data_IF_562736716259
#
_entry.id   IF_562736716259
#
_cell.length_a   1.000
_cell.length_b   1.000
_cell.length_c   1.000
_cell.angle_alpha   90.00
_cell.angle_beta   90.00
_cell.angle_gamma   90.00
#
_symmetry.space_group_name_H-M   'P 1'
#
loop_
_entity.id
_entity.type
_entity.pdbx_description
1 polymer ?
#
# COMPACT_ATOMS: atom_id res chain seq x y z
N UNK A 1 -22.88 7.28 7.84
CA UNK A 1 -22.74 7.25 6.08
C UNK A 1 -22.65 5.49 6.25
N UNK A 2 -21.59 4.72 7.16
CA UNK A 2 -21.60 3.17 6.48
C UNK A 2 -22.51 2.55 6.93
N UNK A 3 -23.54 2.66 7.73
CA UNK A 3 -24.92 2.34 8.76
C UNK A 3 -25.90 1.99 7.67
N UNK A 4 -25.74 3.27 7.06
CA UNK A 4 -27.27 3.15 5.23
C UNK A 4 -26.40 2.35 4.46
N UNK A 5 -25.16 2.52 3.95
CA UNK A 5 -24.57 1.41 3.23
C UNK A 5 -24.82 0.30 3.94
N UNK A 6 -24.38 -0.10 4.90
CA UNK A 6 -24.98 -1.43 5.07
C UNK A 6 -26.60 -1.83 5.56
N UNK A 7 -27.09 -1.06 5.34
CA UNK A 7 -28.47 -1.07 5.79
C UNK A 7 -29.17 -1.16 4.35
N UNK A 8 -28.32 -0.58 3.00
CA UNK A 8 -29.27 -0.97 2.14
C UNK A 8 -27.92 -2.54 1.06
N UNK A 9 -26.87 -3.03 1.78
CA UNK A 9 -26.19 -4.18 1.09
C UNK A 9 -27.64 -5.22 2.14
N UNK A 10 -28.02 -5.13 3.31
CA UNK A 10 -28.94 -6.24 3.74
C UNK A 10 -30.44 -5.99 2.97
N UNK A 11 -31.02 -4.92 2.25
CA UNK A 11 -31.99 -4.54 1.95
C UNK A 11 -31.92 -5.56 0.19
N UNK A 12 -30.76 -5.36 -0.30
CA UNK A 12 -30.83 -5.80 -1.46
C UNK A 12 -30.24 -7.31 -1.43
N UNK A 13 -29.63 -8.00 -0.27
CA UNK A 13 -29.17 -9.32 -0.35
C UNK A 13 -30.97 -9.76 0.03
N UNK A 14 -31.85 -8.83 0.76
CA UNK A 14 -33.23 -9.86 1.20
C UNK A 14 -34.07 -9.98 -0.35
N UNK A 15 -33.65 -8.70 -1.10
CA UNK A 15 -34.35 -8.42 -2.31
C UNK A 15 -33.88 -9.54 -3.10
N UNK A 16 -32.90 -9.97 -3.58
CA UNK A 16 -32.29 -11.05 -4.39
C UNK A 16 -32.51 -12.21 -3.62
N UNK A 17 -32.38 -12.32 -2.64
CA UNK A 17 -32.93 -14.09 -2.49
C UNK A 17 -34.36 -14.41 -2.18
N UNK A 18 -35.48 -13.20 -2.24
CA UNK A 18 -36.65 -13.53 -2.64
C UNK A 18 -36.97 -13.11 -3.88
N UNK A 19 -36.35 -13.10 -4.75
CA UNK A 19 -36.39 -12.61 -6.16
C UNK A 19 -35.73 -13.83 -7.13
N UNK A 20 -34.59 -14.42 -6.19
CA UNK A 20 -34.31 -15.83 -6.61
C UNK A 20 -35.31 -16.91 -6.58
N UNK A 21 -35.67 -16.83 -5.09
CA UNK A 21 -36.68 -17.95 -4.82
C UNK A 21 -38.12 -17.80 -5.46
N UNK A 22 -38.66 -17.03 -5.17
CA UNK A 22 -39.77 -16.95 -6.63
C UNK A 22 -39.62 -17.56 -7.99
N UNK A 23 -38.04 -17.27 -8.83
CA UNK A 23 -37.65 -17.50 -9.79
C UNK A 23 -37.88 -19.17 -9.77
N UNK A 24 -37.63 -20.03 -8.62
CA UNK A 24 -36.88 -21.26 -8.43
C UNK A 24 -38.16 -21.93 -7.90
N UNK A 25 -39.19 -21.49 -7.71
CA UNK A 25 -40.63 -21.97 -7.16
C UNK A 25 -41.30 -22.38 -8.17
N UNK A 26 -40.99 -21.43 -9.59
CA UNK A 26 -41.55 -22.19 -10.81
C UNK A 26 -41.42 -23.63 -11.05
N UNK A 27 -42.24 -24.50 -11.48
CA UNK A 27 -41.65 -25.85 -12.02
C UNK A 27 -41.02 -25.76 -13.40
N UNK A 28 -41.51 -24.84 -13.91
CA UNK A 28 -41.26 -24.70 -15.66
C UNK A 28 -40.41 -23.25 -15.95
N UNK A 29 -38.99 -23.78 -16.71
CA UNK A 29 -38.27 -22.22 -16.80
C UNK A 29 -39.19 -21.55 -17.49
N UNK A 30 -38.55 -20.56 -17.16
CA UNK A 30 -39.32 -18.74 -17.89
C UNK A 30 -38.14 -18.18 -18.53
N UNK A 31 -37.54 -17.99 -19.67
CA UNK A 31 -36.25 -17.43 -19.75
C UNK A 31 -36.84 -16.06 -19.85
N UNK A 32 -37.86 -15.50 -20.04
CA UNK A 32 -37.92 -13.97 -19.79
C UNK A 32 -38.28 -13.03 -18.81
N UNK A 33 -38.81 -14.05 -18.08
CA UNK A 33 -39.12 -13.65 -16.42
C UNK A 33 -37.63 -13.81 -15.81
N UNK A 34 -37.01 -14.95 -16.17
CA UNK A 34 -35.55 -15.29 -15.32
C UNK A 34 -34.82 -13.86 -15.93
N UNK A 35 -34.88 -13.36 -17.27
CA UNK A 35 -33.92 -12.56 -18.08
C UNK A 35 -34.12 -11.21 -17.30
N UNK A 36 -35.33 -11.17 -16.67
CA UNK A 36 -35.91 -9.12 -17.05
C UNK A 36 -35.35 -9.43 -14.77
N UNK A 37 -35.66 -11.31 -14.13
CA UNK A 37 -35.17 -10.89 -12.83
C UNK A 37 -33.56 -10.54 -12.61
N UNK A 38 -33.02 -11.20 -13.19
CA UNK A 38 -31.48 -10.96 -13.46
C UNK A 38 -31.30 -9.82 -13.85
N UNK A 39 -31.45 -9.20 -14.81
CA UNK A 39 -31.20 -7.83 -15.57
C UNK A 39 -32.05 -6.62 -14.25
N UNK A 40 -32.52 -6.89 -13.43
CA UNK A 40 -33.19 -5.62 -12.88
C UNK A 40 -32.27 -5.95 -11.76
N UNK A 41 -31.91 -7.22 -11.10
CA UNK A 41 -30.88 -7.07 -9.46
C UNK A 41 -29.47 -6.53 -10.21
N UNK A 42 -28.97 -7.51 -11.70
CA UNK A 42 -27.48 -7.22 -11.86
C UNK A 42 -27.57 -5.34 -11.73
N UNK A 43 -28.74 -4.46 -12.20
CA UNK A 43 -28.59 -3.24 -12.52
C UNK A 43 -28.60 -2.35 -10.93
N UNK A 44 -29.54 -3.21 -10.19
CA UNK A 44 -29.54 -2.38 -8.52
C UNK A 44 -28.01 -2.93 -7.93
N UNK A 45 -27.50 -4.12 -8.54
CA UNK A 45 -26.02 -4.40 -7.96
C UNK A 45 -24.98 -3.61 -8.24
N UNK A 46 -25.23 -3.27 -9.04
CA UNK A 46 -24.04 -2.13 -9.97
C UNK A 46 -24.21 -1.07 -9.49
N UNK A 47 -25.43 0.03 -9.11
CA UNK A 47 -25.61 0.99 -9.15
C UNK A 47 -25.35 1.01 -7.19
N UNK A 48 -25.65 0.12 -6.61
CA UNK A 48 -24.97 0.00 -5.65
C UNK A 48 -23.32 -0.12 -4.88
N UNK A 49 -22.96 -1.06 -6.03
CA UNK A 49 -21.23 -1.11 -6.20
C UNK A 49 -20.74 0.21 -6.50
N UNK A 50 -21.10 1.25 -7.87
CA UNK A 50 -21.06 2.74 -8.30
C UNK A 50 -20.63 3.35 -6.87
N UNK A 51 -22.18 3.55 -6.04
CA UNK A 51 -21.84 4.00 -4.64
C UNK A 51 -21.01 3.78 -3.79
N UNK A 52 -20.63 2.13 -3.70
CA UNK A 52 -19.06 1.79 -2.55
C UNK A 52 -18.48 2.40 -3.12
N UNK A 53 -18.10 2.28 -4.24
CA UNK A 53 -16.52 2.69 -5.02
C UNK A 53 -16.71 4.46 -4.58
N UNK A 54 -17.51 5.24 -5.00
CA UNK A 54 -17.79 6.46 -5.08
C UNK A 54 -17.04 6.58 -3.32
N UNK A 55 -17.70 5.81 -2.59
CA UNK A 55 -17.48 6.55 -1.05
C UNK A 55 -15.81 6.22 -0.74
N UNK A 56 -15.39 5.14 -1.39
CA UNK A 56 -13.97 4.87 -0.80
C UNK A 56 -13.21 5.78 -1.89
N UNK A 57 -13.57 6.66 -2.43
CA UNK A 57 -12.70 7.59 -3.43
C UNK A 57 -12.85 9.02 -2.94
N UNK A 58 -13.68 9.45 -2.18
CA UNK A 58 -13.96 10.12 -1.03
C UNK A 58 -13.16 9.80 -0.15
N UNK A 59 -13.22 8.83 0.71
CA UNK A 59 -12.31 8.57 1.64
C UNK A 59 -10.64 8.81 1.22
N UNK A 60 -10.50 8.41 0.36
CA UNK A 60 -9.41 8.43 -0.54
C UNK A 60 -8.39 9.75 -0.51
N UNK A 61 -9.57 10.21 -1.79
CA UNK A 61 -9.29 12.19 -1.47
C UNK A 61 -9.66 12.67 -1.01
N UNK A 62 -10.17 12.66 1.15
CA UNK A 62 -10.01 13.34 1.74
C UNK A 62 -8.78 13.06 2.91
N UNK A 63 -7.79 11.86 2.94
CA UNK A 63 -6.99 11.16 3.18
C UNK A 63 -5.60 11.93 2.60
N UNK A 64 -5.75 11.79 0.84
CA UNK A 64 -4.61 12.89 0.49
C UNK A 64 -4.29 14.11 0.65
N UNK A 65 -5.73 15.05 0.88
CA UNK A 65 -6.06 16.42 1.41
C UNK A 65 -5.37 16.55 2.80
N UNK A 66 -5.73 15.64 3.80
CA UNK A 66 -5.22 15.31 5.12
C UNK A 66 -3.90 15.91 5.11
N UNK A 67 -2.68 14.48 4.30
CA UNK A 67 -1.52 14.28 4.42
C UNK A 67 -1.45 15.63 3.74
N UNK A 68 -1.65 16.69 2.68
CA UNK A 68 -0.89 17.37 1.93
C UNK A 68 -1.17 18.52 3.18
N UNK A 69 -2.40 18.63 4.06
CA UNK A 69 -2.24 19.76 4.98
C UNK A 69 -1.19 19.79 5.76
N UNK A 70 -0.75 18.31 6.04
CA UNK A 70 0.39 17.95 7.25
C UNK A 70 1.88 18.53 6.07
N UNK A 71 1.59 18.45 5.23
CA UNK A 71 3.40 18.49 4.43
C UNK A 71 2.99 20.08 4.54
N UNK A 72 2.00 20.70 4.40
CA UNK A 72 1.73 22.36 4.06
C UNK A 72 2.18 22.90 6.01
N UNK A 73 2.17 22.52 6.63
CA UNK A 73 2.03 22.90 8.04
C UNK A 73 3.61 22.70 8.61
N UNK A 74 4.39 22.20 7.81
CA UNK A 74 6.05 22.63 7.84
C UNK A 74 6.00 23.65 8.28
N UNK A 75 6.44 23.69 9.78
CA UNK A 75 7.26 25.29 9.89
C UNK A 75 8.40 24.66 10.97
N UNK A 76 9.53 25.39 10.92
CA UNK A 76 10.95 24.71 11.27
C UNK A 76 11.12 24.39 12.88
N UNK A 77 9.98 24.31 13.45
CA UNK A 77 9.58 24.06 14.78
C UNK A 77 9.13 22.79 15.13
N UNK A 78 8.05 21.97 14.35
CA UNK A 78 7.36 21.18 14.39
C UNK A 78 7.70 19.45 14.20
N UNK A 79 7.97 19.53 15.81
CA UNK A 79 8.62 17.90 15.69
C UNK A 79 7.67 16.67 15.20
N UNK A 80 6.64 16.90 15.69
CA UNK A 80 5.76 15.62 15.38
C UNK A 80 4.92 15.15 14.26
N UNK A 81 5.96 15.88 12.62
CA UNK A 81 5.24 15.88 11.59
C UNK A 81 5.78 14.42 11.13
N UNK A 82 6.70 14.03 11.35
CA UNK A 82 6.73 12.12 10.30
C UNK A 82 6.21 11.31 11.28
N UNK A 83 5.96 11.46 12.29
CA UNK A 83 4.83 10.11 13.15
C UNK A 83 3.68 10.48 12.57
N UNK A 84 3.42 12.05 12.70
CA UNK A 84 1.77 11.88 12.15
C UNK A 84 1.72 11.72 10.48
N UNK A 85 2.69 11.85 9.87
CA UNK A 85 2.55 11.31 8.68
C UNK A 85 2.81 9.79 8.37
N UNK A 86 3.69 9.05 8.97
CA UNK A 86 4.07 7.84 9.04
C UNK A 86 2.26 7.06 9.37
N UNK A 87 1.93 7.48 10.88
CA UNK A 87 0.92 6.89 11.21
C UNK A 87 -0.21 6.95 10.60
N UNK A 88 -0.57 8.03 9.71
CA UNK A 88 -1.34 8.39 8.22
C UNK A 88 -1.15 7.06 7.47
N UNK A 89 -0.10 6.62 7.22
CA UNK A 89 -0.07 5.83 5.93
C UNK A 89 -0.42 4.15 6.50
N UNK A 90 0.09 4.23 7.90
CA UNK A 90 0.51 2.71 8.53
C UNK A 90 0.58 3.33 10.35
N UNK A 91 -0.44 2.90 11.30
CA UNK A 91 -0.27 2.71 12.65
C UNK A 91 1.19 2.51 13.03
N UNK A 92 2.44 3.23 13.52
CA UNK A 92 3.25 3.05 14.32
C UNK A 92 3.37 1.58 15.42
N UNK A 93 4.26 0.84 15.25
CA UNK A 93 4.06 -0.21 16.25
C UNK A 93 2.96 -1.20 16.19
N UNK A 94 2.31 -1.22 14.91
CA UNK A 94 1.25 -2.34 14.15
C UNK A 94 1.64 -3.11 13.38
N UNK A 95 0.43 -4.08 13.14
CA UNK A 95 0.95 -5.27 12.23
C UNK A 95 -0.33 -5.50 11.56
N UNK A 96 -0.16 -5.65 10.04
CA UNK A 96 -1.67 -5.94 9.37
C UNK A 96 -2.32 -7.58 9.48
N UNK A 97 -2.14 -8.25 10.73
CA UNK A 97 -2.17 -9.07 11.56
C UNK A 97 -3.74 -8.60 12.37
N UNK A 98 -3.68 -7.74 12.47
CA UNK A 98 -4.35 -7.20 14.19
C UNK A 98 -5.23 -5.89 13.75
N UNK A 99 -4.96 -5.74 12.38
CA UNK A 99 -5.61 -4.36 11.77
C UNK A 99 -6.82 -4.55 10.31
N UNK A 100 -7.54 -4.17 10.57
CA UNK A 100 -8.36 -4.16 9.40
C UNK A 100 -7.66 -3.31 8.42
N UNK A 101 -8.02 -3.95 7.02
CA UNK A 101 -7.49 -3.29 5.65
C UNK A 101 -8.18 -1.70 5.55
N UNK A 102 -9.09 -1.94 5.85
CA UNK A 102 -9.87 -0.10 5.94
C UNK A 102 -8.94 0.72 7.08
N UNK A 103 -8.00 0.32 7.87
CA UNK A 103 -7.45 1.13 9.10
C UNK A 103 -5.90 1.73 8.37
N UNK A 104 -5.60 1.17 7.24
CA UNK A 104 -4.45 1.86 6.98
C UNK A 104 -4.34 2.03 5.38
N UNK A 105 -3.33 3.09 4.68
CA UNK A 105 -3.41 3.80 3.57
C UNK A 105 -2.18 3.43 2.98
N UNK A 106 -1.69 2.24 3.20
CA UNK A 106 -0.99 1.46 2.24
C UNK A 106 -1.05 1.74 1.08
N UNK A 107 -2.08 1.77 -0.04
CA UNK A 107 -2.26 2.45 -1.19
C UNK A 107 -1.89 3.95 -2.18
N UNK A 108 -1.53 4.89 -0.29
CA UNK A 108 -0.95 6.07 -1.00
C UNK A 108 0.59 5.94 -1.54
N UNK A 109 1.25 4.76 -0.82
CA UNK A 109 2.42 4.42 -1.58
C UNK A 109 1.91 3.33 -3.05
N UNK A 110 1.36 2.55 -2.94
CA UNK A 110 1.24 1.84 -4.07
C UNK A 110 -0.07 1.29 -3.99
N UNK A 111 -1.11 1.12 -5.17
CA UNK A 111 -1.86 0.26 -5.10
C UNK A 111 -1.64 -1.36 -5.18
N UNK A 112 -0.26 -1.90 -5.22
CA UNK A 112 -0.17 -3.48 -5.10
C UNK A 112 -0.11 -3.70 -3.74
N UNK A 113 0.34 -2.63 -2.60
CA UNK A 113 0.27 -3.02 -1.08
C UNK A 113 -0.81 -3.25 -0.25
N UNK A 114 -1.86 -2.68 -1.12
CA UNK A 114 -3.29 -3.25 -0.83
C UNK A 114 -3.62 -4.91 -0.72
N UNK A 115 -2.54 -5.62 -1.39
CA UNK A 115 -2.59 -6.91 -1.48
C UNK A 115 -1.33 -7.35 -1.59
N UNK A 116 -0.96 -7.77 0.22
CA UNK A 116 -0.10 -8.43 0.68
C UNK A 116 -0.47 -9.27 2.49
N UNK A 117 0.84 -10.25 2.43
CA UNK A 117 0.51 -11.83 3.21
C UNK A 117 0.56 -10.61 4.69
N UNK A 118 1.34 -10.08 4.95
CA UNK A 118 1.80 -9.52 6.03
C UNK A 118 2.92 -8.30 5.62
N UNK A 119 2.19 -7.49 7.04
CA UNK A 119 2.72 -5.65 7.14
C UNK A 119 3.30 -5.40 8.63
N UNK A 120 4.19 -4.76 9.20
CA UNK A 120 4.38 -4.02 9.94
C UNK A 120 5.29 -3.09 10.44
N UNK A 121 5.08 -1.92 10.99
CA UNK A 121 5.74 -0.73 11.42
C UNK A 121 6.38 -0.35 12.57
N UNK A 122 7.72 -0.02 12.46
CA UNK A 122 8.21 0.37 13.71
C UNK A 122 8.75 -1.13 14.35
N UNK A 123 8.69 -2.23 14.06
CA UNK A 123 9.02 -3.50 14.53
C UNK A 123 10.38 -3.96 14.23
N UNK A 124 11.07 -4.43 15.22
CA UNK A 124 12.36 -5.24 14.71
C UNK A 124 12.32 -6.07 14.35
N UNK A 125 13.11 -6.45 13.29
CA UNK A 125 13.33 -7.71 12.61
C UNK A 125 12.77 -8.99 13.23
N UNK A 126 13.63 -8.78 14.42
CA UNK A 126 13.72 -9.85 15.20
C UNK A 126 12.01 -10.61 15.77
N UNK A 127 11.42 -9.13 16.19
CA UNK A 127 10.23 -9.33 16.99
C UNK A 127 8.73 -9.04 15.62
N UNK A 128 9.51 -9.29 14.90
CA UNK A 128 8.14 -9.61 13.34
C UNK A 128 7.62 -11.12 13.70
N UNK A 129 6.24 -10.76 13.77
CA UNK A 129 5.29 -12.50 13.81
C UNK A 129 5.74 -13.01 12.57
N UNK A 130 6.26 -14.02 12.56
CA UNK A 130 6.65 -14.98 11.89
C UNK A 130 7.61 -14.86 10.97
N UNK A 131 8.41 -14.19 11.58
CA UNK A 131 9.72 -13.96 10.72
C UNK A 131 10.98 -14.37 12.34
N UNK A 132 11.79 -15.52 11.86
CA UNK A 132 13.03 -16.08 12.92
C UNK A 132 14.06 -15.13 12.33
N UNK A 133 14.45 -14.22 12.34
CA UNK A 133 15.51 -12.82 12.79
C UNK A 133 16.09 -12.74 14.13
N UNK A 134 17.53 -12.50 13.93
CA UNK A 134 18.25 -11.85 15.36
C UNK A 134 18.67 -10.28 15.37
N UNK A 135 17.95 -9.88 14.10
CA UNK A 135 17.98 -8.64 13.57
C UNK A 135 17.19 -7.25 14.56
N UNK A 136 18.06 -6.15 14.90
CA UNK A 136 17.42 -5.50 15.90
C UNK A 136 17.35 -4.13 15.49
N UNK A 137 17.08 -4.19 14.23
CA UNK A 137 16.75 -2.69 13.44
C UNK A 137 15.05 -3.10 13.09
N UNK A 138 14.50 -1.76 12.93
CA UNK A 138 13.23 -1.12 12.76
C UNK A 138 12.81 -0.92 11.96
N UNK A 139 12.41 -1.51 10.80
CA UNK A 139 12.24 -0.68 9.59
C UNK A 139 11.00 0.70 9.82
N UNK A 140 10.63 1.28 8.78
CA UNK A 140 9.25 2.57 9.03
C UNK A 140 8.26 1.10 8.33
N UNK A 141 8.62 1.00 7.44
CA UNK A 141 7.56 -0.30 7.27
C UNK A 141 8.28 -1.41 6.39
N UNK A 142 7.32 -2.25 6.47
CA UNK A 142 7.89 -3.45 5.97
C UNK A 142 6.89 -5.08 5.87
N UNK A 143 6.88 -4.89 4.21
CA UNK A 143 6.11 -5.52 3.69
C UNK A 143 6.11 -6.72 3.39
N UNK A 144 5.72 -7.93 3.45
CA UNK A 144 5.83 -9.28 2.77
C UNK A 144 4.67 -9.73 1.25
N UNK A 145 5.52 -10.85 0.66
CA UNK A 145 3.98 -11.32 -0.53
C UNK A 145 3.40 -10.06 -1.17
N UNK A 146 4.17 -8.83 -1.22
CA UNK A 146 3.50 -8.03 -2.60
C UNK A 146 3.52 -8.63 -3.93
N UNK A 147 2.18 -8.69 -4.74
CA UNK A 147 2.01 -9.60 -5.85
C UNK A 147 3.09 -9.13 -6.91
N UNK A 148 4.15 -9.55 -7.35
CA UNK A 148 5.45 -9.05 -8.22
C UNK A 148 5.16 -9.62 -9.84
N UNK A 149 4.41 -10.88 -9.60
CA UNK A 149 3.89 -11.46 -10.97
C UNK A 149 2.65 -12.75 -9.86
N UNK A 150 2.44 -13.44 -11.48
CA UNK A 150 1.02 -13.66 -11.27
C UNK A 150 1.96 -15.39 -10.57
N UNK A 151 2.48 -15.29 -10.00
CA UNK A 151 3.00 -16.59 -9.07
C UNK A 151 2.63 -17.05 -8.03
N UNK A 152 1.99 -18.68 -7.91
CA UNK A 152 1.13 -18.82 -6.74
C UNK A 152 2.14 -19.67 -5.65
N UNK A 153 3.33 -19.73 -5.65
CA UNK A 153 3.71 -20.13 -4.22
C UNK A 153 3.72 -20.36 -3.10
N UNK A 154 3.11 -21.26 -2.66
CA UNK A 154 2.47 -20.97 -1.21
C UNK A 154 3.27 -21.01 -0.11
N UNK A 155 4.47 -21.50 -0.39
CA UNK A 155 5.58 -22.24 -0.09
C UNK A 155 6.90 -21.30 0.46
N UNK A 156 6.63 -20.18 -0.48
CA UNK A 156 7.77 -19.06 -0.36
C UNK A 156 7.41 -17.73 -0.17
N UNK A 157 8.11 -16.92 0.04
CA UNK A 157 7.75 -15.43 0.25
C UNK A 157 8.25 -15.20 -1.22
N UNK A 158 7.33 -14.17 -2.05
CA UNK A 158 7.04 -13.77 -2.82
C UNK A 158 7.90 -12.59 -3.45
N UNK A 159 7.85 -11.85 -2.46
CA UNK A 159 8.79 -10.45 -2.66
C UNK A 159 8.92 -9.81 -1.14
N UNK A 160 10.12 -9.09 -1.16
CA UNK A 160 10.51 -7.94 0.32
C UNK A 160 10.41 -6.75 -0.14
N UNK A 161 9.37 -5.78 0.60
CA UNK A 161 9.28 -4.65 0.61
C UNK A 161 9.26 -4.08 1.71
N UNK A 162 10.53 -2.25 1.50
CA UNK A 162 10.87 -1.86 3.19
C UNK A 162 10.48 -0.21 2.70
N UNK A 163 10.19 0.32 3.31
CA UNK A 163 10.07 1.67 3.36
C UNK A 163 10.62 1.83 4.67
N UNK A 164 11.59 3.28 4.31
CA UNK A 164 12.32 4.19 5.11
C UNK A 164 11.57 5.74 4.87
N UNK A 165 11.42 6.31 6.10
CA UNK A 165 10.76 7.18 5.96
C UNK A 165 11.74 8.69 6.73
N UNK A 166 12.18 9.69 6.57
CA UNK A 166 12.85 10.97 6.72
C UNK A 166 12.27 11.75 6.87
N UNK A 167 12.22 12.45 8.22
CA UNK A 167 11.72 13.88 8.53
C UNK A 167 11.68 14.92 7.04
N UNK A 168 10.42 15.35 7.37
CA UNK A 168 9.77 16.43 6.24
C UNK A 168 10.52 17.55 6.05
N UNK A 169 10.77 18.13 5.10
CA UNK A 169 11.44 19.48 5.75
C UNK A 169 13.05 19.53 5.87
N UNK A 170 13.53 18.12 6.15
CA UNK A 170 14.66 17.92 6.56
C UNK A 170 15.75 17.17 5.65
N UNK A 171 16.40 18.61 4.97
CA UNK A 171 17.35 17.29 4.14
C UNK A 171 18.17 16.91 4.64
N UNK A 172 18.71 15.50 3.71
CA UNK A 172 20.31 14.83 3.96
C UNK A 172 21.68 15.26 4.10
N UNK A 173 22.01 14.86 4.87
CA UNK A 173 23.60 15.20 4.23
C UNK A 173 23.82 15.19 2.71
N UNK A 174 24.27 15.44 2.16
CA UNK A 174 25.57 15.80 1.10
C UNK A 174 26.06 14.58 0.39
N UNK A 175 26.64 14.07 1.88
CA UNK A 175 27.47 12.76 1.02
C UNK A 175 26.84 11.15 2.02
N UNK A 176 25.19 11.38 2.41
CA UNK A 176 24.76 10.11 2.60
C UNK A 176 24.39 8.85 1.59
N UNK A 177 25.22 8.08 1.62
CA UNK A 177 24.56 7.14 0.59
C UNK A 177 22.83 6.28 0.77
N UNK A 178 22.53 6.65 -0.06
CA UNK A 178 20.92 6.33 0.01
C UNK A 178 20.52 5.27 0.12
N UNK A 179 21.51 4.05 -0.59
CA UNK A 179 21.28 2.44 -0.46
C UNK A 179 21.39 1.98 0.69
N UNK A 180 21.77 2.39 1.63
CA UNK A 180 22.69 2.12 2.79
C UNK A 180 21.50 2.26 3.51
N UNK A 181 20.54 3.12 3.60
CA UNK A 181 19.38 3.59 4.75
C UNK A 181 18.10 2.30 4.50
N UNK A 182 18.37 1.42 3.37
CA UNK A 182 17.28 0.61 3.27
C UNK A 182 18.06 -0.67 3.20
N UNK A 183 19.24 -0.86 2.83
CA UNK A 183 20.22 -2.26 2.35
C UNK A 183 20.56 -2.96 3.97
N UNK A 184 20.48 -2.20 4.78
CA UNK A 184 20.77 -2.30 6.20
C UNK A 184 19.50 -3.47 6.89
N UNK A 185 18.33 -3.30 6.64
CA UNK A 185 17.02 -4.35 6.88
C UNK A 185 16.76 -5.33 6.00
N UNK A 186 17.95 -5.22 4.62
CA UNK A 186 17.72 -6.67 3.24
C UNK A 186 18.73 -7.26 4.15
N UNK A 187 20.23 -6.93 4.83
CA UNK A 187 20.64 -7.75 5.34
C UNK A 187 20.15 -9.03 6.04
N UNK A 188 19.50 -7.81 7.24
CA UNK A 188 18.89 -8.82 8.20
C UNK A 188 18.00 -9.81 7.65
N UNK A 189 17.39 -9.51 7.20
CA UNK A 189 16.04 -10.24 6.55
C UNK A 189 16.54 -11.45 5.32
N UNK A 190 17.50 -11.51 4.82
CA UNK A 190 18.46 -12.32 4.38
C UNK A 190 18.72 -13.79 4.96
N UNK A 191 19.35 -13.09 6.03
CA UNK A 191 19.70 -13.97 7.10
C UNK A 191 18.57 -14.60 8.12
N UNK A 192 17.28 -14.50 7.80
CA UNK A 192 16.19 -14.38 8.41
C UNK A 192 15.35 -15.63 8.11
N UNK A 193 14.59 -16.95 8.49
CA UNK A 193 13.59 -18.21 8.19
C UNK A 193 12.42 -17.34 8.69
N UNK A 194 11.14 -17.22 7.30
CA UNK A 194 9.82 -16.85 7.48
C UNK A 194 9.35 -18.21 8.06
N UNK A 195 8.02 -17.61 8.39
CA UNK A 195 6.85 -19.07 8.77
C UNK A 195 5.89 -18.50 7.79
N UNK A 196 5.21 -19.19 7.62
CA UNK A 196 3.37 -19.27 6.89
C UNK A 196 2.77 -19.63 8.21
N UNK A 197 1.33 -19.18 7.81
CA UNK A 197 0.28 -18.79 8.48
C UNK A 197 0.04 -20.14 8.81
N UNK A 198 0.76 -21.41 8.23
CA UNK A 198 0.47 -22.75 8.56
C UNK A 198 1.50 -23.22 9.30
N UNK A 199 2.56 -22.55 9.73
CA UNK A 199 3.77 -23.03 10.41
C UNK A 199 4.76 -23.54 10.09
N UNK A 200 5.09 -23.88 8.76
CA UNK A 200 5.94 -24.13 7.78
C UNK A 200 7.06 -22.99 8.19
N UNK A 201 8.42 -23.09 7.85
CA UNK A 201 9.58 -22.20 7.58
C UNK A 201 9.77 -21.69 6.20
N UNK A 202 9.21 -20.86 5.52
CA UNK A 202 9.29 -19.90 4.83
C UNK A 202 10.71 -19.30 4.24
N UNK A 203 11.21 -20.00 3.32
CA UNK A 203 12.46 -19.45 3.15
C UNK A 203 13.08 -18.21 2.41
N UNK A 204 13.38 -17.23 2.39
CA UNK A 204 13.84 -15.95 1.83
C UNK A 204 14.70 -16.82 0.86
N UNK A 205 14.63 -16.89 -0.68
CA UNK A 205 15.91 -17.44 -1.37
C UNK A 205 16.35 -15.87 -1.71
N UNK A 206 18.15 -16.16 -2.07
CA UNK A 206 18.68 -14.77 -2.68
C UNK A 206 18.53 -14.09 -3.78
N UNK A 207 17.61 -14.85 -4.58
CA UNK A 207 16.94 -14.09 -5.97
C UNK A 207 15.53 -13.56 -5.40
N UNK A 208 14.88 -13.59 -4.38
CA UNK A 208 13.62 -12.66 -4.13
C UNK A 208 13.50 -11.41 -4.43
N UNK A 209 12.75 -11.03 -5.07
CA UNK A 209 12.65 -9.54 -5.71
C UNK A 209 12.20 -9.12 -3.85
N UNK A 210 13.80 -7.51 -4.39
CA UNK A 210 13.23 -6.72 -3.40
C UNK A 210 13.09 -5.34 -3.63
N UNK A 211 12.44 -4.54 -3.06
CA UNK A 211 12.02 -3.26 -3.04
C UNK A 211 12.16 -2.14 -2.13
N UNK A 212 12.97 -1.50 -2.01
CA UNK A 212 13.49 -0.31 -0.94
C UNK A 212 12.78 1.02 -1.83
N UNK A 213 12.38 1.51 -0.48
CA UNK A 213 12.23 2.93 -0.86
C UNK A 213 11.66 3.59 0.54
N UNK A 214 12.52 4.75 -0.03
CA UNK A 214 13.15 6.04 0.69
C UNK A 214 12.24 7.38 0.80
N UNK A 215 11.86 7.90 1.16
CA UNK A 215 10.97 9.45 1.41
C UNK A 215 11.70 10.08 2.21
N UNK A 216 12.37 10.90 1.77
CA UNK A 216 13.12 12.41 2.76
C UNK A 216 13.43 13.22 1.20
N UNK A 217 13.33 14.55 1.91
CA UNK A 217 13.80 15.62 0.94
C UNK A 217 15.67 15.41 0.43
N UNK A 218 15.22 15.69 -0.52
CA UNK A 218 16.76 15.42 -1.24
C UNK A 218 17.33 17.17 -1.71
N UNK A 219 18.21 17.59 -1.51
CA UNK A 219 19.19 18.52 -2.14
C UNK A 219 20.27 17.95 -3.12
N UNK A 220 20.36 19.12 -3.77
CA UNK A 220 21.07 18.83 -5.13
C UNK A 220 22.77 18.33 -4.86
N UNK A 221 23.10 18.59 -3.97
CA UNK A 221 24.29 18.06 -3.30
C UNK A 221 24.47 16.61 -3.53
N UNK A 222 23.74 15.84 -2.63
CA UNK A 222 23.22 14.90 -2.28
C UNK A 222 22.87 13.75 -3.88
N UNK A 223 21.88 14.48 -4.57
CA UNK A 223 21.33 14.21 -5.61
C UNK A 223 22.85 13.72 -6.19
N UNK A 224 23.82 14.87 -6.62
CA UNK A 224 24.52 14.54 -7.63
C UNK A 224 25.62 13.53 -7.37
N UNK A 225 25.99 13.69 -5.63
CA UNK A 225 26.47 12.58 -5.08
C UNK A 225 26.33 10.60 -5.52
N UNK A 226 25.08 10.37 -5.08
CA UNK A 226 24.36 9.74 -5.61
C UNK A 226 24.31 9.06 -6.90
N UNK A 227 23.84 9.89 -7.67
CA UNK A 227 24.32 9.67 -9.22
C UNK A 227 25.95 9.57 -9.76
N UNK A 228 26.50 9.99 -8.98
CA UNK A 228 27.84 9.84 -9.50
C UNK A 228 28.86 8.70 -8.83
N UNK A 229 28.44 8.41 -7.88
CA UNK A 229 29.34 7.51 -6.62
C UNK A 229 28.33 6.08 -6.45
N UNK A 230 27.33 6.34 -6.32
CA UNK A 230 26.37 4.92 -5.75
C UNK A 230 25.11 4.22 -7.00
N UNK A 231 25.70 4.96 -7.99
CA UNK A 231 24.72 4.39 -9.19
C UNK A 231 23.13 4.49 -9.39
N UNK A 232 22.40 5.58 -8.66
CA UNK A 232 21.68 5.99 -8.81
C UNK A 232 21.00 6.98 -9.94
N UNK A 233 20.01 6.84 -10.76
CA UNK A 233 19.32 7.02 -11.69
C UNK A 233 18.45 8.49 -11.61
N UNK A 234 17.84 9.53 -12.10
CA UNK A 234 16.72 10.00 -12.60
C UNK A 234 16.18 9.65 -13.17
N UNK A 235 14.70 9.30 -12.89
CA UNK A 235 13.62 9.09 -13.66
C UNK A 235 13.09 10.25 -14.44
N UNK A 236 11.96 10.10 -15.04
CA UNK A 236 11.17 11.15 -15.89
C UNK A 236 10.47 11.84 -15.76
N UNK A 237 9.75 11.35 -13.89
CA UNK A 237 9.52 12.37 -12.87
C UNK A 237 10.57 12.70 -11.96
N UNK A 238 11.65 13.04 -12.00
CA UNK A 238 12.70 13.74 -10.85
C UNK A 238 13.15 13.21 -10.03
N UNK A 239 12.57 11.96 -9.43
CA UNK A 239 12.86 10.81 -8.70
C UNK A 239 14.29 9.88 -8.51
N UNK A 240 14.84 9.70 -7.43
CA UNK A 240 16.05 8.40 -8.31
C UNK A 240 15.80 7.08 -7.97
N UNK A 241 16.33 6.64 -8.86
CA UNK A 241 15.57 4.89 -8.47
C UNK A 241 17.13 4.03 -8.77
N UNK A 242 17.86 3.02 -8.41
CA UNK A 242 18.90 2.25 -8.90
C UNK A 242 18.48 0.41 -8.65
N UNK A 243 19.10 0.20 -9.30
CA UNK A 243 18.58 -1.67 -10.07
C UNK A 243 19.87 -2.02 -9.16
N UNK A 244 19.87 -3.09 -8.37
CA UNK A 244 20.54 -3.78 -8.11
C UNK A 244 20.67 -5.27 -9.03
N UNK A 245 21.17 -5.63 -9.89
CA UNK A 245 20.60 -6.97 -10.21
C UNK A 245 21.20 -8.21 -9.31
N UNK A 246 22.51 -7.71 -9.09
CA UNK A 246 23.37 -9.31 -7.57
C UNK A 246 22.35 -9.90 -6.64
N UNK A 247 21.16 -8.62 -6.35
CA UNK A 247 20.57 -8.53 -5.15
C UNK A 247 18.77 -8.84 -5.25
N UNK A 248 18.98 -9.02 -6.84
CA UNK A 248 17.47 -8.58 -7.17
C UNK A 248 16.73 -7.46 -6.15
N UNK A 249 17.45 -6.24 -6.37
CA UNK A 249 16.47 -5.07 -5.80
C UNK A 249 16.70 -4.03 -6.30
N UNK A 250 15.51 -3.20 -6.27
CA UNK A 250 14.55 -2.24 -6.62
C UNK A 250 14.72 -1.07 -6.03
N UNK A 251 15.46 0.07 -5.96
CA UNK A 251 14.94 1.09 -5.09
C UNK A 251 14.87 2.21 -6.08
N UNK A 252 13.81 3.02 -4.90
CA UNK A 252 12.94 4.61 -5.56
C UNK A 252 13.31 5.79 -4.31
N UNK A 253 14.19 6.78 -4.76
CA UNK A 253 13.86 7.87 -3.70
C UNK A 253 13.22 8.69 -3.96
N UNK A 254 12.26 9.01 -3.01
CA UNK A 254 11.45 10.78 -3.63
C UNK A 254 11.01 11.48 -2.26
N UNK A 255 10.32 12.80 -2.68
CA UNK A 255 10.41 13.21 -1.85
C UNK A 255 8.39 12.93 -1.24
N UNK A 256 8.13 13.27 -0.23
CA UNK A 256 6.68 13.18 0.13
C UNK A 256 5.85 14.07 -0.83
N UNK A 257 5.99 15.09 -1.57
CA UNK A 257 5.44 15.71 -2.41
C UNK A 257 5.49 14.51 -3.87
N UNK A 258 6.37 13.97 -4.50
CA UNK A 258 6.46 12.92 -5.32
C UNK A 258 5.28 11.66 -4.91
N UNK A 259 5.87 11.20 -4.02
CA UNK A 259 4.66 10.25 -3.55
C UNK A 259 3.33 10.38 -3.58
N UNK A 260 2.48 11.59 -3.16
CA UNK A 260 1.65 12.20 -2.79
C UNK A 260 1.41 12.54 -4.12
N UNK A 261 1.85 12.75 -5.20
CA UNK A 261 1.31 13.16 -6.57
C UNK A 261 0.99 12.01 -7.54
N UNK A 262 2.18 11.20 -7.39
CA UNK A 262 1.97 9.23 -7.82
C UNK A 262 0.50 8.88 -7.19
N UNK A 263 0.14 9.04 -6.14
CA UNK A 263 -1.08 8.78 -5.79
C UNK A 263 -1.87 9.62 -6.04
N UNK A 264 -2.39 10.55 -6.23
CA UNK A 264 -3.41 11.27 -6.78
C UNK A 264 -3.27 11.54 -8.21
N UNK A 265 -2.12 11.27 -8.71
CA UNK A 265 -2.64 10.58 -10.44
C UNK A 265 -3.03 9.68 -10.83
N UNK A 266 -2.80 8.26 -9.79
CA UNK A 266 -3.61 7.04 -10.01
C UNK A 266 -4.71 7.19 -9.43
N UNK A 267 -5.36 7.81 -8.80
CA UNK A 267 -6.85 8.42 -8.21
C UNK A 267 -7.66 9.26 -9.76
N UNK A 268 -7.19 10.15 -10.33
CA UNK A 268 -7.58 11.18 -10.72
C UNK A 268 -8.89 10.77 -12.10
N UNK A 269 -8.82 9.83 -12.57
CA UNK A 269 -9.63 9.75 -13.53
C UNK A 269 -11.01 9.63 -12.46
N UNK A 270 -10.97 8.97 -11.44
CA UNK A 270 -11.86 8.48 -10.40
C UNK A 270 -12.51 9.43 -9.99
N UNK A 271 -11.10 10.26 -9.22
CA UNK A 271 -11.93 12.09 -9.11
C UNK A 271 -12.57 12.81 -10.09
N UNK A 272 -12.21 12.97 -11.10
CA UNK A 272 -12.83 13.63 -12.00
C UNK A 272 -14.24 12.62 -12.88
N UNK A 273 -14.18 11.15 -12.53
CA UNK A 273 -15.92 11.15 -12.99
C UNK A 273 -16.86 11.19 -11.63
N UNK A 274 -15.97 11.16 -10.88
CA UNK A 274 -17.01 11.65 -9.30
C UNK A 274 -17.64 12.98 -9.32
N UNK A 275 -16.84 14.07 -9.58
CA UNK A 275 -17.00 15.56 -10.12
C UNK A 275 -15.93 16.32 -8.33
N UNK A 276 -14.83 15.57 -8.08
CA UNK A 276 -14.71 15.12 -6.77
C UNK A 276 -13.07 16.15 -6.98
N UNK A 277 -12.44 16.24 -7.96
CA UNK A 277 -11.17 16.50 -8.54
C UNK A 277 -10.97 17.80 -7.97
N UNK A 278 -11.62 18.63 -7.90
CA UNK A 278 -11.60 19.64 -7.43
C UNK A 278 -12.19 20.57 -6.16
N UNK A 279 -12.72 19.55 -5.22
CA UNK A 279 -12.52 19.26 -4.09
C UNK A 279 -11.22 19.39 -3.41
#
# INVERSE_FOLDING_TARGET
MEARLHEKEFKLEQKRSKAFEKVFKKKEYDKEAFGEIVHNILREEAAFSKDKLADLMIKRKSVIKLFQKYIQWRTDENFMLEEDLHNIIFTMGAESNNMPVDYHNLWLLDERFTFHTHTSSDIKTKSVKNIESEGNKEADLLIYDVPCAYSDSIDNINSLVVFEFKKPGRELSNTTNLDELVLKYFRDLMKSKARSKKGNLLNIEDNTPKFGYIICELNKENIEFNIKWNDFKRSAHGHLYKINPSLNLHIEVMSYEQMLDFSEKRHQVFFKALGIDNI
#
